data_IF_529244287022
#
_entry.id   IF_529244287022
#
_cell.length_a   1.000
_cell.length_b   1.000
_cell.length_c   1.000
_cell.angle_alpha   90.00
_cell.angle_beta   90.00
_cell.angle_gamma   90.00
#
_symmetry.space_group_name_H-M   'P 1'
#
loop_
_entity.id
_entity.type
_entity.pdbx_description
1 polymer ?
#
# COMPACT_ATOMS: atom_id res chain seq x y z
N UNK A 1 -12.52 11.31 -4.14
CA UNK A 1 -11.97 11.11 -5.77
C UNK A 1 -12.82 10.01 -6.51
N UNK A 2 -13.34 10.83 -7.75
CA UNK A 2 -14.23 10.30 -8.84
C UNK A 2 -13.14 9.39 -9.86
N UNK A 3 -12.66 8.51 -9.14
CA UNK A 3 -11.85 7.77 -10.49
C UNK A 3 -13.11 6.39 -10.64
N UNK A 4 -13.66 6.65 -11.59
CA UNK A 4 -14.66 5.05 -11.75
C UNK A 4 -15.30 4.57 -10.53
N UNK A 5 -15.20 4.87 -9.44
CA UNK A 5 -15.32 3.61 -8.41
C UNK A 5 -14.15 3.47 -7.91
N UNK A 6 -12.90 3.49 -8.76
CA UNK A 6 -11.41 2.79 -8.25
C UNK A 6 -10.69 3.63 -7.31
N UNK A 7 -9.71 2.63 -6.40
CA UNK A 7 -8.82 3.12 -5.19
C UNK A 7 -7.70 3.12 -5.86
N UNK A 8 -6.67 4.24 -5.68
CA UNK A 8 -5.45 3.82 -5.89
C UNK A 8 -4.86 3.91 -4.58
N UNK A 9 -3.99 2.81 -4.02
CA UNK A 9 -3.19 2.15 -3.00
C UNK A 9 -2.15 2.05 -3.29
N UNK A 10 -1.48 2.96 -2.34
CA UNK A 10 -0.22 3.34 -2.40
C UNK A 10 1.08 2.62 -1.02
N UNK A 11 1.75 2.18 -1.17
CA UNK A 11 2.69 1.78 0.17
C UNK A 11 4.24 0.98 -0.40
N UNK A 12 5.27 1.38 1.17
CA UNK A 12 6.24 1.06 0.40
C UNK A 12 6.68 0.04 1.40
N UNK A 13 7.90 -0.72 1.45
CA UNK A 13 8.48 -1.35 2.37
C UNK A 13 10.11 -1.06 2.04
N UNK A 14 11.19 -0.87 3.11
CA UNK A 14 12.37 -0.54 3.13
C UNK A 14 13.07 -1.15 4.09
N UNK A 15 14.30 -1.83 3.98
CA UNK A 15 15.60 -2.29 5.23
C UNK A 15 16.68 -1.93 4.62
N UNK A 16 17.51 -1.29 5.66
CA UNK A 16 18.82 -0.59 5.59
C UNK A 16 19.78 -1.88 5.23
N UNK A 17 20.63 -1.48 4.84
CA UNK A 17 22.24 -2.51 4.38
C UNK A 17 22.57 -3.26 5.73
N UNK A 18 23.36 -4.10 5.82
CA UNK A 18 23.61 -4.76 7.16
C UNK A 18 24.41 -4.01 7.96
N UNK A 19 24.07 -3.23 9.30
CA UNK A 19 25.37 -2.49 10.02
C UNK A 19 24.67 -1.16 9.58
N UNK A 20 24.20 -0.73 8.98
CA UNK A 20 24.08 0.96 8.65
C UNK A 20 22.73 1.38 9.66
N UNK A 21 22.38 2.23 10.65
CA UNK A 21 21.65 2.59 11.38
C UNK A 21 20.41 3.56 9.92
N UNK A 22 20.67 4.10 9.03
CA UNK A 22 19.68 4.87 8.07
C UNK A 22 20.00 3.77 6.71
N UNK A 23 18.74 4.53 5.90
CA UNK A 23 18.50 3.72 4.89
C UNK A 23 18.98 5.00 3.83
N UNK A 24 19.60 4.38 2.55
CA UNK A 24 20.38 5.02 1.59
C UNK A 24 19.29 5.38 0.64
N UNK A 25 18.32 4.83 0.69
CA UNK A 25 17.06 5.12 -0.27
C UNK A 25 16.15 6.01 0.49
N UNK A 26 15.20 6.62 -0.53
CA UNK A 26 13.85 7.81 0.42
C UNK A 26 12.76 6.95 -0.34
N UNK A 27 12.14 6.91 -0.05
CA UNK A 27 10.70 6.98 -0.79
C UNK A 27 9.83 8.07 0.24
N UNK A 28 9.06 8.21 -0.99
CA UNK A 28 7.91 9.89 -0.84
C UNK A 28 6.66 9.60 -1.76
N UNK A 29 5.88 9.83 -0.47
CA UNK A 29 4.34 9.72 -1.75
C UNK A 29 3.37 10.70 -0.96
N UNK A 30 2.61 11.36 -1.67
CA UNK A 30 1.97 13.25 -1.79
C UNK A 30 0.45 12.28 -2.95
N UNK A 31 -0.20 12.41 -2.12
CA UNK A 31 -2.19 12.61 -2.94
C UNK A 31 -2.49 14.07 -2.33
N UNK A 32 -2.68 14.97 -3.92
CA UNK A 32 -2.94 15.96 -4.04
C UNK A 32 -4.52 16.03 -4.20
N UNK A 33 -5.23 16.37 -3.25
CA UNK A 33 -6.43 16.02 -2.92
C UNK A 33 -7.53 17.01 -3.77
N UNK A 34 -6.78 18.25 -4.34
CA UNK A 34 -7.60 18.97 -5.49
C UNK A 34 -7.85 18.47 -6.22
N UNK A 35 -6.87 18.18 -6.65
CA UNK A 35 -6.82 17.63 -8.45
C UNK A 35 -7.27 15.99 -8.50
N UNK A 36 -6.89 15.05 -7.31
CA UNK A 36 -7.25 13.80 -7.58
C UNK A 36 -6.25 13.06 -7.90
N UNK A 37 -4.97 13.40 -7.87
CA UNK A 37 -3.44 13.30 -7.95
C UNK A 37 -2.72 12.30 -6.96
N UNK A 38 -1.94 11.60 -7.61
CA UNK A 38 -0.98 11.04 -6.80
C UNK A 38 0.32 10.80 -7.47
N UNK A 39 1.53 11.34 -6.32
CA UNK A 39 2.74 11.23 -7.03
C UNK A 39 3.81 10.29 -6.00
N UNK A 40 4.11 9.73 -6.66
CA UNK A 40 5.36 8.57 -5.64
C UNK A 40 6.38 8.71 -6.17
N UNK A 41 7.52 8.91 -5.19
CA UNK A 41 9.48 9.04 -5.55
C UNK A 41 10.05 8.32 -4.95
N UNK A 42 10.33 7.21 -5.74
CA UNK A 42 11.55 6.16 -4.54
C UNK A 42 13.11 6.70 -5.29
N UNK A 43 13.92 7.05 -4.49
CA UNK A 43 15.26 7.84 -4.78
C UNK A 43 16.44 6.81 -3.67
N UNK A 44 17.35 6.39 -4.90
CA UNK A 44 18.36 5.51 -3.92
C UNK A 44 19.68 6.27 -3.87
N UNK A 45 19.91 6.85 -2.74
CA UNK A 45 21.41 8.02 -2.78
C UNK A 45 22.75 6.73 -2.77
N UNK A 46 23.34 7.71 -3.73
CA UNK A 46 25.03 6.45 -3.72
C UNK A 46 25.71 6.21 -2.99
N UNK A 47 26.02 5.26 -2.49
CA UNK A 47 26.83 5.04 -1.20
C UNK A 47 25.62 4.67 -0.02
N UNK A 48 25.80 4.33 0.86
CA UNK A 48 25.33 4.13 2.02
C UNK A 48 25.44 4.61 3.67
N UNK A 49 24.75 4.97 4.36
CA UNK A 49 24.74 5.59 5.54
C UNK A 49 24.09 6.90 5.58
N UNK A 50 24.46 7.45 6.27
CA UNK A 50 23.83 9.02 6.05
C UNK A 50 23.98 9.83 5.14
N UNK A 51 25.27 9.83 4.50
CA UNK A 51 25.38 10.64 2.89
C UNK A 51 24.68 10.09 1.90
N UNK A 52 24.26 9.32 1.54
CA UNK A 52 23.21 8.57 0.69
C UNK A 52 21.74 8.81 1.07
N UNK A 53 21.72 8.86 1.99
CA UNK A 53 20.01 9.27 2.96
C UNK A 53 19.97 10.66 2.86
N UNK A 54 21.04 11.51 2.94
CA UNK A 54 20.59 12.91 2.62
C UNK A 54 20.45 13.03 1.19
N UNK A 55 21.19 12.45 0.49
CA UNK A 55 21.16 12.93 -1.27
C UNK A 55 19.78 11.89 -1.81
N UNK A 56 19.13 11.42 -1.15
CA UNK A 56 18.28 10.57 -1.61
C UNK A 56 16.95 11.08 -1.25
N UNK A 57 17.44 11.91 0.42
CA UNK A 57 16.00 12.84 0.44
C UNK A 57 16.15 13.74 -0.07
N UNK A 58 17.13 14.68 -0.30
CA UNK A 58 17.10 15.74 -1.56
C UNK A 58 16.19 15.81 -2.56
N UNK A 59 17.34 14.45 -3.16
CA UNK A 59 16.17 14.08 -4.94
C UNK A 59 15.15 13.93 -4.55
N UNK A 60 14.28 12.93 -3.94
CA UNK A 60 13.26 13.12 -3.35
C UNK A 60 12.39 13.84 -3.33
N UNK A 61 12.78 14.79 -2.68
CA UNK A 61 11.94 16.04 -2.38
C UNK A 61 12.03 17.03 -3.38
N UNK A 62 13.15 17.52 -4.07
CA UNK A 62 13.02 17.92 -5.41
C UNK A 62 11.49 17.44 -6.33
N UNK A 63 12.49 16.04 -7.11
CA UNK A 63 11.05 15.18 -7.69
C UNK A 63 9.75 15.47 -7.04
N UNK A 64 9.42 15.10 -6.44
CA UNK A 64 7.87 15.44 -5.69
C UNK A 64 7.37 16.63 -6.01
N UNK A 65 8.08 17.72 -5.25
CA UNK A 65 7.70 19.09 -5.82
C UNK A 65 7.86 19.75 -6.68
N UNK A 66 8.89 19.82 -7.58
CA UNK A 66 8.61 19.89 -8.96
C UNK A 66 7.41 19.16 -10.07
N UNK A 67 7.32 18.54 -9.55
CA UNK A 67 6.41 17.37 -10.44
C UNK A 67 4.77 17.83 -9.93
N UNK A 68 5.04 18.23 -8.64
CA UNK A 68 3.32 18.46 -7.64
C UNK A 68 3.10 20.34 -8.66
N UNK A 69 3.97 20.97 -8.72
CA UNK A 69 3.73 22.43 -9.39
C UNK A 69 3.64 22.18 -11.29
N UNK A 70 3.43 20.90 -11.32
CA UNK A 70 3.65 20.87 -13.00
C UNK A 70 4.69 21.24 -13.65
N UNK A 71 5.82 21.25 -13.30
CA UNK A 71 6.93 21.74 -13.74
C UNK A 71 7.40 20.83 -15.14
N UNK A 72 7.83 21.11 -15.96
CA UNK A 72 7.79 20.35 -17.28
C UNK A 72 9.38 19.39 -16.96
N UNK A 73 8.97 18.00 -17.42
CA UNK A 73 10.18 16.98 -16.83
C UNK A 73 11.79 17.37 -16.99
N UNK A 74 11.95 18.60 -18.35
CA UNK A 74 13.23 18.81 -18.42
C UNK A 74 13.81 19.64 -17.64
N UNK A 75 12.85 20.88 -16.87
CA UNK A 75 13.37 21.81 -15.98
C UNK A 75 13.82 20.72 -14.58
N UNK A 76 12.70 20.01 -14.03
CA UNK A 76 13.27 19.33 -12.91
C UNK A 76 14.16 18.27 -13.29
N UNK A 77 14.14 17.52 -13.97
CA UNK A 77 15.35 16.47 -14.15
C UNK A 77 16.71 17.78 -14.35
N UNK A 78 16.77 19.18 -14.47
CA UNK A 78 17.66 19.73 -14.77
C UNK A 78 17.91 20.17 -13.97
N UNK A 79 17.23 20.17 -13.27
CA UNK A 79 16.97 21.26 -11.95
C UNK A 79 17.78 19.78 -10.70
N UNK A 80 17.21 18.80 -10.30
CA UNK A 80 17.92 17.89 -9.62
C UNK A 80 19.10 17.45 -10.32
N UNK A 81 19.53 16.85 -11.41
CA UNK A 81 20.35 16.99 -11.94
C UNK A 81 21.95 17.84 -11.25
N UNK A 82 21.85 18.93 -11.42
CA UNK A 82 22.66 20.36 -11.77
C UNK A 82 22.74 20.29 -9.79
N UNK A 83 21.85 19.95 -9.09
CA UNK A 83 22.17 20.19 -7.62
C UNK A 83 22.84 19.56 -6.93
N UNK A 84 22.35 18.29 -7.36
CA UNK A 84 23.24 17.01 -6.87
C UNK A 84 24.99 17.01 -6.80
N UNK A 85 25.58 16.31 -6.27
CA UNK A 85 26.72 16.27 -6.41
C UNK A 85 27.31 15.28 -7.47
N UNK A 86 28.49 14.88 -7.89
CA UNK A 86 29.08 14.06 -9.14
C UNK A 86 29.68 13.18 -8.22
N UNK A 87 29.72 11.37 -8.65
CA UNK A 87 30.67 10.61 -8.37
C UNK A 87 31.57 11.04 -9.78
N UNK A 88 32.97 11.44 -9.28
CA UNK A 88 34.20 11.56 -10.11
C UNK A 88 34.14 10.05 -11.18
N UNK A 89 34.22 9.23 -10.49
CA UNK A 89 34.69 7.78 -10.23
C UNK A 89 33.73 7.08 -11.63
N UNK A 90 32.33 7.10 -11.40
CA UNK A 90 31.02 6.55 -11.90
C UNK A 90 30.37 7.14 -12.89
N UNK A 91 30.87 8.78 -12.76
CA UNK A 91 30.35 9.56 -14.19
C UNK A 91 29.19 9.51 -13.96
N UNK A 92 27.77 9.79 -12.93
CA UNK A 92 26.70 9.72 -12.53
C UNK A 92 26.42 10.63 -11.52
N UNK A 93 25.00 11.20 -11.17
CA UNK A 93 24.41 12.05 -10.12
C UNK A 93 24.62 10.65 -9.22
N UNK A 94 24.89 11.53 -7.58
CA UNK A 94 24.90 10.56 -6.38
C UNK A 94 23.83 10.56 -6.09
N UNK A 95 22.78 10.13 -6.71
CA UNK A 95 21.38 9.51 -6.54
C UNK A 95 20.64 9.04 -7.86
N UNK A 96 20.08 8.15 -7.77
CA UNK A 96 18.84 7.68 -8.84
C UNK A 96 17.53 7.79 -8.05
N UNK A 97 16.71 7.85 -9.73
CA UNK A 97 15.20 8.20 -8.76
C UNK A 97 14.20 7.73 -10.00
N UNK A 98 12.81 7.14 -9.61
CA UNK A 98 11.85 6.80 -10.39
C UNK A 98 10.69 7.85 -9.71
N UNK A 99 10.08 8.31 -10.79
CA UNK A 99 8.55 9.44 -10.28
C UNK A 99 7.61 8.39 -10.72
N UNK A 100 6.84 8.34 -10.19
CA UNK A 100 5.26 7.70 -10.53
C UNK A 100 4.16 8.55 -11.04
N UNK A 101 3.74 9.42 -11.61
CA UNK A 101 2.66 10.79 -11.71
C UNK A 101 1.20 9.84 -11.91
N UNK A 102 0.42 9.93 -10.89
CA UNK A 102 -0.97 9.27 -11.76
C UNK A 102 -1.94 10.36 -11.30
N UNK A 103 -2.75 11.09 -12.40
CA UNK A 103 -3.40 11.76 -12.42
C UNK A 103 -5.29 11.26 -12.43
N UNK A 104 -6.45 12.28 -11.95
CA UNK A 104 -7.71 11.61 -11.75
C UNK A 104 -8.47 11.06 -12.50
N UNK A 105 -7.49 10.67 -13.89
CA UNK A 105 -8.47 9.80 -14.69
C UNK A 105 -7.61 8.52 -14.35
N UNK A 106 -6.29 8.22 -13.98
CA UNK A 106 -5.34 7.19 -13.78
C UNK A 106 -4.55 6.79 -15.26
N UNK A 107 -3.94 8.21 -15.72
CA UNK A 107 -3.29 8.39 -16.50
C UNK A 107 -1.74 8.28 -15.93
N UNK A 108 -0.95 7.50 -15.86
CA UNK A 108 0.03 7.15 -15.60
C UNK A 108 1.43 8.07 -16.41
N UNK A 109 2.15 8.57 -15.92
CA UNK A 109 3.75 9.13 -15.99
C UNK A 109 4.85 8.68 -15.42
N UNK A 110 5.39 7.73 -15.61
CA UNK A 110 6.59 6.69 -15.29
C UNK A 110 7.88 7.88 -15.45
N UNK A 111 8.84 7.97 -14.84
CA UNK A 111 9.92 8.76 -14.98
C UNK A 111 11.18 8.42 -14.28
N UNK A 112 12.79 7.63 -14.85
CA UNK A 112 13.29 6.46 -14.39
C UNK A 112 14.41 7.44 -14.87
N UNK A 113 15.18 7.44 -13.62
CA UNK A 113 16.94 7.74 -14.15
C UNK A 113 18.00 6.86 -13.29
N UNK A 114 18.44 5.87 -14.13
CA UNK A 114 19.81 4.93 -13.33
C UNK A 114 19.27 3.94 -12.41
N UNK A 115 17.50 3.66 -12.27
CA UNK A 115 17.15 2.94 -11.25
C UNK A 115 16.89 1.37 -12.36
N UNK A 116 16.43 0.20 -11.35
CA UNK A 116 15.77 -1.06 -12.16
C UNK A 116 14.86 -0.27 -12.73
N UNK A 117 14.43 -1.56 -13.63
CA UNK A 117 13.43 -0.83 -14.20
C UNK A 117 11.80 -1.25 -13.97
N UNK A 118 10.58 -0.34 -13.40
CA UNK A 118 8.81 -0.91 -12.98
C UNK A 118 8.86 -1.74 -13.85
N UNK A 119 7.72 -2.48 -12.73
CA UNK A 119 7.39 -3.66 -13.65
C UNK A 119 5.46 -3.30 -13.26
N UNK A 120 4.86 -3.50 -14.54
CA UNK A 120 3.57 -3.53 -14.18
C UNK A 120 2.58 -4.74 -14.77
N UNK A 121 2.17 -5.09 -13.88
CA UNK A 121 1.53 -6.56 -13.55
C UNK A 121 -0.07 -6.30 -13.92
N UNK A 122 -0.45 -6.80 -15.07
CA UNK A 122 -2.16 -6.51 -15.45
C UNK A 122 -2.24 -8.13 -15.66
N UNK A 123 -3.67 -7.80 -15.64
CA UNK A 123 -4.37 -9.73 -15.78
C UNK A 123 -3.28 -10.64 -15.81
N UNK A 124 -2.91 -10.89 -14.64
CA UNK A 124 -2.08 -12.26 -14.79
C UNK A 124 -0.39 -12.33 -15.44
N UNK A 125 0.00 -11.38 -16.18
CA UNK A 125 1.04 -11.49 -16.67
C UNK A 125 1.73 -9.54 -16.68
N UNK A 126 3.12 -9.37 -16.73
CA UNK A 126 3.92 -8.19 -16.44
C UNK A 126 3.56 -7.76 -18.51
N UNK A 127 3.26 -6.39 -18.36
CA UNK A 127 3.36 -5.40 -19.26
C UNK A 127 4.66 -4.62 -19.92
N UNK A 128 5.19 -4.90 -20.92
CA UNK A 128 6.33 -4.31 -21.09
C UNK A 128 5.72 -2.81 -21.90
N UNK A 129 5.92 -1.80 -21.28
CA UNK A 129 5.30 -0.76 -21.95
C UNK A 129 6.43 0.64 -22.48
N UNK A 130 6.11 0.59 -23.85
CA UNK A 130 7.59 1.45 -24.29
C UNK A 130 8.12 3.06 -23.74
N UNK A 131 9.47 2.70 -23.31
CA UNK A 131 10.06 3.95 -23.08
C UNK A 131 10.63 4.79 -24.42
N UNK A 132 10.64 6.37 -23.60
CA UNK A 132 10.82 7.30 -24.43
C UNK A 132 12.25 7.62 -24.08
N UNK A 133 13.31 7.93 -24.75
CA UNK A 133 14.61 8.78 -24.20
C UNK A 133 14.89 9.73 -23.82
N UNK A 134 14.67 10.57 -23.16
CA UNK A 134 15.12 12.09 -22.95
C UNK A 134 16.61 12.63 -22.42
N UNK A 135 17.42 12.87 -23.88
CA UNK A 135 18.53 13.79 -22.95
C UNK A 135 18.81 14.41 -21.95
N UNK A 136 19.14 14.04 -20.64
CA UNK A 136 19.34 15.68 -20.26
C UNK A 136 21.04 16.16 -20.67
N UNK A 137 20.70 17.40 -20.70
CA UNK A 137 22.20 18.92 -20.88
C UNK A 137 22.40 18.85 -19.66
N UNK A 138 23.74 18.15 -19.50
CA UNK A 138 24.79 19.00 -18.83
C UNK A 138 26.06 18.40 -18.96
N UNK A 139 26.46 19.78 -19.60
CA UNK A 139 27.85 19.67 -19.44
C UNK A 139 28.92 18.86 -19.40
N UNK A 140 29.16 17.81 -18.23
CA UNK A 140 30.24 17.29 -17.39
C UNK A 140 29.14 15.42 -16.99
N UNK A 141 28.44 15.29 -17.76
CA UNK A 141 27.27 13.81 -17.82
C UNK A 141 27.27 13.65 -19.33
N UNK A 142 28.28 12.80 -20.15
CA UNK A 142 28.28 12.85 -21.19
C UNK A 142 27.16 11.62 -21.55
N UNK A 143 26.23 11.41 -22.58
CA UNK A 143 25.24 10.25 -22.22
C UNK A 143 24.56 9.35 -21.35
N UNK A 144 23.90 10.63 -20.31
CA UNK A 144 23.08 10.69 -19.51
C UNK A 144 21.80 11.03 -20.41
N UNK A 145 20.61 10.24 -19.65
CA UNK A 145 19.17 10.05 -20.22
C UNK A 145 18.17 9.28 -19.16
N UNK A 146 17.09 10.69 -19.05
CA UNK A 146 15.58 10.22 -18.35
C UNK A 146 15.28 8.93 -19.45
N UNK A 147 14.34 8.05 -18.66
CA UNK A 147 13.86 7.12 -19.65
C UNK A 147 12.20 7.88 -18.82
N UNK A 148 11.21 7.62 -19.95
CA UNK A 148 9.82 8.04 -19.43
C UNK A 148 8.58 7.20 -20.68
N UNK A 149 7.86 6.55 -19.39
CA UNK A 149 6.95 6.12 -19.99
C UNK A 149 5.37 6.79 -19.64
N UNK A 150 4.23 6.27 -20.23
CA UNK A 150 2.89 6.84 -20.05
C UNK A 150 2.11 6.05 -20.61
N UNK A 151 1.19 5.78 -19.88
CA UNK A 151 0.22 4.69 -20.27
C UNK A 151 -1.17 4.89 -19.02
N UNK A 152 -2.42 4.00 -19.44
CA UNK A 152 -3.16 4.23 -18.32
C UNK A 152 -3.92 3.30 -17.74
N UNK A 153 -3.85 3.03 -16.37
CA UNK A 153 -4.35 1.66 -15.13
C UNK A 153 -5.42 1.95 -15.73
N UNK A 154 -5.58 0.25 -15.73
CA UNK A 154 -6.94 -0.11 -15.36
C UNK A 154 -6.91 -0.81 -13.94
N UNK A 155 -8.13 -1.41 -13.95
CA UNK A 155 -8.21 -2.25 -12.49
C UNK A 155 -7.42 -3.37 -12.01
N UNK A 156 -7.17 -3.44 -10.80
CA UNK A 156 -6.11 -4.60 -10.77
C UNK A 156 -4.80 -4.61 -11.20
N UNK A 157 -4.57 -3.57 -11.70
CA UNK A 157 -3.03 -3.47 -11.78
C UNK A 157 -2.39 -2.85 -10.62
N UNK A 158 -1.05 -3.38 -11.23
CA UNK A 158 0.00 -3.18 -10.10
C UNK A 158 1.33 -2.51 -10.51
N UNK A 159 1.56 -1.11 -10.10
CA UNK A 159 2.81 -0.71 -10.68
C UNK A 159 3.89 -0.94 -9.62
N UNK A 160 5.41 -1.92 -9.29
CA UNK A 160 6.56 -2.39 -9.08
C UNK A 160 7.33 -1.47 -9.29
N UNK A 161 8.08 -1.07 -8.31
CA UNK A 161 9.30 -0.04 -8.93
C UNK A 161 10.26 -0.01 -7.69
N UNK A 162 11.46 -0.58 -7.12
CA UNK A 162 12.42 -0.56 -6.60
C UNK A 162 13.82 -0.09 -6.65
N UNK A 163 14.61 -0.37 -5.54
CA UNK A 163 15.77 0.00 -5.65
C UNK A 163 16.58 -1.21 -5.75
N UNK A 164 18.00 -1.27 -6.24
CA UNK A 164 18.83 -1.95 -7.21
C UNK A 164 19.12 -3.19 -5.85
N UNK A 165 19.11 -2.80 -5.03
CA UNK A 165 18.80 -3.57 -3.15
C UNK A 165 17.68 -5.18 -3.55
N UNK A 166 17.04 -4.76 -4.27
CA UNK A 166 16.44 -6.15 -4.55
C UNK A 166 16.66 -6.76 -5.51
N UNK A 167 16.84 -6.21 -7.21
CA UNK A 167 17.56 -6.98 -7.90
C UNK A 167 19.04 -7.41 -7.62
N UNK A 168 19.43 -7.17 -7.09
CA UNK A 168 21.02 -7.38 -6.91
C UNK A 168 21.02 -8.25 -5.67
N UNK A 169 19.78 -8.42 -4.99
CA UNK A 169 20.16 -9.58 -4.33
C UNK A 169 20.53 -10.95 -4.40
N UNK A 170 20.68 -11.59 -3.73
CA UNK A 170 22.19 -12.97 -3.78
C UNK A 170 23.16 -12.92 -4.70
N UNK A 171 23.24 -11.72 -5.26
CA UNK A 171 24.15 -11.52 -6.39
C UNK A 171 25.70 -12.01 -5.95
N UNK A 172 26.23 -12.84 -6.58
CA UNK A 172 27.46 -13.68 -6.45
C UNK A 172 27.31 -14.97 -5.93
N UNK A 173 26.15 -15.01 -5.85
CA UNK A 173 25.84 -16.59 -5.19
C UNK A 173 25.53 -17.67 -6.12
N UNK A 174 25.99 -19.17 -6.36
CA UNK A 174 26.00 -20.28 -7.11
C UNK A 174 24.41 -20.08 -8.04
N UNK A 175 23.27 -20.19 -7.16
CA UNK A 175 22.21 -19.87 -7.45
C UNK A 175 21.56 -18.66 -8.06
N UNK A 176 22.42 -17.58 -7.83
CA UNK A 176 22.01 -16.26 -8.57
C UNK A 176 23.22 -15.08 -8.68
N UNK A 177 23.86 -15.57 -9.75
CA UNK A 177 25.31 -15.22 -10.13
C UNK A 177 25.12 -13.69 -10.50
N UNK A 178 23.89 -13.26 -11.23
CA UNK A 178 23.71 -11.62 -11.56
C UNK A 178 22.73 -11.08 -10.81
N UNK A 179 22.13 -11.84 -9.57
CA UNK A 179 21.00 -10.77 -8.50
C UNK A 179 19.70 -11.83 -9.02
N UNK A 180 18.82 -11.09 -8.70
CA UNK A 180 17.42 -11.85 -8.25
C UNK A 180 16.33 -11.04 -9.06
N UNK A 181 16.72 -9.93 -10.54
CA UNK A 181 16.37 -9.57 -11.07
C UNK A 181 15.17 -10.40 -11.93
N UNK A 182 15.37 -11.24 -13.17
CA UNK A 182 14.69 -12.23 -13.79
C UNK A 182 13.36 -13.04 -12.24
N UNK A 183 14.04 -13.55 -11.05
CA UNK A 183 13.12 -14.25 -9.91
C UNK A 183 12.35 -13.26 -9.79
N UNK A 184 12.10 -11.72 -9.30
CA UNK A 184 11.44 -10.89 -9.04
C UNK A 184 9.86 -11.03 -9.57
N UNK A 185 10.12 -11.64 -10.88
CA UNK A 185 8.91 -11.28 -11.91
C UNK A 185 7.53 -12.68 -11.54
N UNK A 186 8.51 -13.91 -11.65
CA UNK A 186 8.05 -15.13 -11.03
C UNK A 186 7.80 -14.91 -9.73
N UNK A 187 8.27 -14.47 -9.07
CA UNK A 187 7.87 -14.44 -7.38
C UNK A 187 6.56 -13.58 -6.91
N UNK A 188 6.48 -11.83 -7.68
CA UNK A 188 5.07 -11.57 -7.95
C UNK A 188 4.07 -12.41 -8.70
N UNK A 189 4.27 -12.75 -9.69
CA UNK A 189 3.12 -13.38 -9.91
C UNK A 189 2.36 -14.60 -8.97
N UNK A 190 3.30 -15.22 -8.28
CA UNK A 190 3.41 -16.45 -7.81
C UNK A 190 2.37 -16.17 -6.45
N UNK A 191 2.83 -14.97 -5.70
CA UNK A 191 2.18 -13.98 -4.90
C UNK A 191 0.65 -13.74 -5.15
N UNK A 192 0.58 -12.47 -6.04
CA UNK A 192 -0.59 -12.15 -6.47
C UNK A 192 -1.70 -13.10 -7.34
N UNK A 193 -1.06 -14.29 -7.66
CA UNK A 193 -2.27 -15.59 -8.35
C UNK A 193 -2.10 -16.20 -6.66
N UNK A 194 -1.96 -16.49 -5.83
CA UNK A 194 -1.82 -17.06 -4.76
C UNK A 194 -2.92 -16.34 -4.11
N UNK A 195 -2.53 -15.00 -3.42
CA UNK A 195 -3.30 -13.90 -2.55
C UNK A 195 -4.20 -12.72 -3.92
N UNK A 196 -5.19 -13.09 -4.73
CA UNK A 196 -5.69 -12.15 -5.55
C UNK A 196 -6.08 -11.05 -5.17
N UNK A 197 -5.94 -10.35 -4.02
CA UNK A 197 -6.62 -9.29 -3.02
C UNK A 197 -5.61 -9.04 -2.52
N UNK A 198 -4.18 -9.43 -2.47
CA UNK A 198 -2.45 -8.83 -1.39
C UNK A 198 -2.58 -7.32 -1.78
N UNK A 199 -2.35 -6.71 -0.33
CA UNK A 199 -2.60 -5.69 -0.53
C UNK A 199 -1.12 -4.84 -1.47
N UNK A 200 -0.94 -3.56 -1.56
CA UNK A 200 0.33 -2.57 -1.55
C UNK A 200 1.88 -3.04 -0.44
N UNK A 201 1.14 -2.67 0.34
CA UNK A 201 1.86 -2.94 1.61
C UNK A 201 1.96 -4.32 1.99
N UNK A 202 1.79 -5.22 2.10
CA UNK A 202 1.87 -6.75 2.17
C UNK A 202 2.98 -7.31 0.79
N UNK A 203 2.50 -6.75 -0.13
CA UNK A 203 3.44 -7.18 -1.31
C UNK A 203 4.83 -7.00 -1.32
N UNK A 204 5.14 -5.56 -1.19
CA UNK A 204 6.27 -4.68 -0.65
C UNK A 204 7.05 -5.62 0.24
N UNK A 205 6.52 -5.51 1.49
CA UNK A 205 7.35 -6.31 2.67
C UNK A 205 7.20 -8.08 2.06
N UNK A 206 6.44 -8.81 1.23
CA UNK A 206 6.75 -9.96 1.21
C UNK A 206 8.19 -9.98 -0.12
N UNK A 207 8.41 -8.80 -1.29
CA UNK A 207 9.36 -8.39 -2.03
C UNK A 207 10.79 -8.72 -1.26
N UNK A 208 10.87 -7.00 -0.48
CA UNK A 208 11.67 -6.87 0.39
C UNK A 208 12.39 -7.90 1.59
N UNK A 209 11.66 -8.72 1.86
CA UNK A 209 12.07 -9.83 3.03
C UNK A 209 12.61 -11.09 1.62
N UNK A 210 11.91 -11.38 0.67
CA UNK A 210 12.74 -12.15 -0.34
C UNK A 210 13.99 -11.82 -0.72
N UNK A 211 13.99 -10.63 -0.91
CA UNK A 211 15.63 -9.94 -1.23
C UNK A 211 16.37 -10.16 0.25
N UNK A 212 16.20 -9.77 1.23
CA UNK A 212 16.88 -10.60 2.62
C UNK A 212 17.02 -12.07 2.63
N UNK A 213 16.43 -12.46 2.47
CA UNK A 213 16.61 -13.86 2.24
C UNK A 213 17.24 -14.51 1.18
N UNK A 214 17.48 -13.86 -0.16
CA UNK A 214 18.54 -13.70 -1.33
C UNK A 214 20.15 -13.63 -0.62
N UNK A 215 19.91 -12.36 0.26
CA UNK A 215 21.33 -12.68 0.93
C UNK A 215 21.78 -12.93 2.16
N UNK A 216 21.17 -14.37 2.63
CA UNK A 216 21.08 -15.23 3.46
C UNK A 216 21.05 -13.96 4.90
N UNK A 217 19.96 -13.28 4.85
CA UNK A 217 19.51 -12.49 5.76
C UNK A 217 20.31 -11.19 6.67
N UNK A 218 21.60 -10.70 5.44
CA UNK A 218 22.78 -9.52 5.80
C UNK A 218 22.60 -9.00 5.16
N UNK A 219 21.53 -8.12 4.07
CA UNK A 219 21.23 -6.84 3.13
C UNK A 219 22.56 -6.24 2.69
N UNK A 220 23.06 -7.06 1.94
CA UNK A 220 24.36 -6.38 0.97
C UNK A 220 24.19 -4.90 0.52
N UNK A 221 23.14 -4.35 0.46
CA UNK A 221 22.52 -2.69 0.07
C UNK A 221 21.32 -2.06 0.73
N UNK A 222 21.36 -0.90 0.91
CA UNK A 222 19.93 -0.96 1.22
C UNK A 222 18.53 -1.35 0.30
N UNK A 223 17.43 -1.96 0.10
CA UNK A 223 16.36 -2.05 -0.10
C UNK A 223 15.10 -1.65 -0.35
N UNK A 224 14.78 -1.15 -1.30
CA UNK A 224 12.94 -0.51 -0.96
C UNK A 224 12.40 -1.26 -1.92
N UNK A 225 11.12 -1.21 -2.21
CA UNK A 225 9.85 -1.49 -2.65
C UNK A 225 9.38 -0.74 -2.60
N UNK A 226 8.48 -0.38 -3.39
CA UNK A 226 7.05 0.33 -3.68
C UNK A 226 6.13 -0.36 -4.25
N UNK A 227 4.95 -0.73 -3.95
CA UNK A 227 3.99 -1.03 -5.10
C UNK A 227 2.55 -0.12 -5.14
N UNK A 228 2.50 0.19 -6.15
CA UNK A 228 0.92 1.48 -6.50
C UNK A 228 -0.05 0.06 -6.95
N UNK A 229 -1.48 0.08 -6.11
CA UNK A 229 -2.41 -0.70 -6.76
C UNK A 229 -3.25 0.20 -7.49
N UNK A 230 -3.97 -0.34 -8.26
CA UNK A 230 -5.51 0.41 -8.60
C UNK A 230 -6.46 -1.00 -8.59
N UNK A 231 -7.74 -0.76 -7.24
CA UNK A 231 -8.43 -1.51 -7.01
C UNK A 231 -9.78 -0.87 -6.64
N UNK A 232 -10.62 -1.78 -6.38
CA UNK A 232 -12.18 -1.24 -5.88
C UNK A 232 -11.86 -0.75 -4.21
N UNK A 233 -12.42 0.60 -4.02
CA UNK A 233 -12.00 0.51 -2.70
C UNK A 233 -12.65 -0.51 -1.46
N UNK A 234 -11.99 -0.58 -0.53
CA UNK A 234 -12.76 -1.65 0.65
C UNK A 234 -13.71 -1.06 1.62
N UNK A 235 -15.03 -0.73 1.21
CA UNK A 235 -16.12 -0.05 2.16
C UNK A 235 -15.94 -0.96 3.14
N UNK A 236 -16.35 -0.62 4.57
CA UNK A 236 -16.52 -1.48 5.65
C UNK A 236 -17.96 -0.27 6.39
N UNK A 237 -18.89 -1.11 6.16
CA UNK A 237 -20.31 -0.72 7.75
C UNK A 237 -19.89 -1.11 9.07
N UNK A 238 -20.15 -0.47 10.00
CA UNK A 238 -19.92 -1.00 11.20
C UNK A 238 -21.12 0.03 12.30
N UNK A 239 -21.88 -1.11 12.22
CA UNK A 239 -23.62 -0.70 12.91
C UNK A 239 -23.96 -1.06 14.02
N UNK A 240 -23.96 -0.20 14.67
CA UNK A 240 -24.01 -0.04 16.79
C UNK A 240 -25.25 0.37 17.02
N UNK A 241 -25.93 -0.22 18.13
CA UNK A 241 -26.80 0.41 18.59
C UNK A 241 -28.24 0.28 17.89
N UNK A 242 -29.55 0.29 18.76
CA UNK A 242 -30.92 0.08 18.01
C UNK A 242 -31.10 1.72 17.56
N UNK A 243 -31.86 2.06 16.59
CA UNK A 243 -32.60 3.02 16.46
C UNK A 243 -33.67 3.76 17.64
N UNK A 244 -33.66 4.62 18.23
CA UNK A 244 -34.48 5.70 18.92
C UNK A 244 -35.80 5.18 18.76
N UNK A 245 -36.25 5.19 17.85
CA UNK A 245 -38.02 4.73 17.31
C UNK A 245 -38.23 3.59 16.83
N UNK A 246 -38.54 2.84 16.79
CA UNK A 246 -38.64 1.21 16.05
C UNK A 246 -39.10 1.38 15.36
N UNK A 247 -40.10 2.41 14.48
CA UNK A 247 -40.24 2.52 13.08
C UNK A 247 -39.39 2.75 12.23
N UNK A 248 -38.14 2.72 12.70
CA UNK A 248 -37.13 2.93 12.13
C UNK A 248 -35.94 2.01 11.92
N UNK A 249 -36.73 0.52 12.78
CA UNK A 249 -35.83 -1.02 12.16
C UNK A 249 -35.63 -1.36 10.77
N UNK A 250 -37.31 -0.91 10.14
CA UNK A 250 -37.00 -1.32 8.95
C UNK A 250 -36.28 -0.30 7.63
N UNK A 251 -35.62 0.75 8.02
CA UNK A 251 -35.05 1.86 7.42
C UNK A 251 -33.20 1.31 7.78
N UNK A 252 -33.29 1.13 8.97
CA UNK A 252 -31.48 0.68 9.50
C UNK A 252 -31.53 -0.45 8.41
N UNK A 253 -32.49 -1.83 9.04
CA UNK A 253 -32.39 -2.99 8.08
C UNK A 253 -31.82 -2.65 6.54
N UNK A 254 -32.67 -1.51 5.91
CA UNK A 254 -32.83 -1.20 4.57
C UNK A 254 -31.18 -0.88 4.26
N UNK A 255 -30.54 0.11 5.13
CA UNK A 255 -29.25 0.85 4.87
C UNK A 255 -28.37 -0.71 4.93
N UNK A 256 -28.53 -1.40 6.23
CA UNK A 256 -27.67 -2.69 6.16
C UNK A 256 -27.47 -3.86 4.80
N UNK A 257 -28.69 -3.88 4.39
CA UNK A 257 -29.22 -4.64 2.93
C UNK A 257 -28.25 -4.12 2.11
N UNK A 258 -28.67 -2.83 2.06
CA UNK A 258 -28.52 -1.75 0.44
C UNK A 258 -26.61 -1.84 0.36
N UNK A 259 -26.03 -1.99 1.71
CA UNK A 259 -24.53 -1.55 1.81
C UNK A 259 -23.53 -2.41 0.88
N UNK A 260 -22.89 -1.69 -0.05
CA UNK A 260 -22.07 -2.29 -0.78
C UNK A 260 -20.51 -2.29 -0.18
N UNK A 261 -20.13 -3.42 0.55
CA UNK A 261 -19.18 -3.97 1.13
C UNK A 261 -19.16 -4.80 2.59
N UNK A 262 -17.97 -5.20 3.27
CA UNK A 262 -18.06 -5.60 4.65
C UNK A 262 -18.88 -5.02 5.13
N UNK A 263 -19.48 -5.88 6.34
CA UNK A 263 -20.64 -5.06 7.39
C UNK A 263 -20.08 -5.56 8.65
N UNK A 264 -20.27 -5.11 9.52
CA UNK A 264 -19.91 -5.43 11.51
C UNK A 264 -21.27 -4.93 12.40
N UNK A 265 -21.76 -6.23 12.47
CA UNK A 265 -23.14 -5.90 13.70
C UNK A 265 -22.30 -5.74 15.09
N UNK A 266 -22.21 -4.44 16.18
CA UNK A 266 -21.97 -4.62 17.24
C UNK A 266 -22.99 -4.30 18.40
N UNK A 267 -23.63 -5.31 18.91
CA UNK A 267 -24.58 -5.05 20.23
C UNK A 267 -25.72 -5.80 19.66
N UNK A 268 -25.94 -6.95 20.60
CA UNK A 268 -27.11 -7.90 20.61
C UNK A 268 -28.68 -7.70 20.22
N UNK A 269 -28.78 -6.33 20.86
CA UNK A 269 -30.14 -5.85 20.50
C UNK A 269 -29.88 -5.49 19.28
N UNK A 270 -28.98 -4.89 18.62
CA UNK A 270 -28.88 -4.85 17.37
C UNK A 270 -29.11 -5.79 16.24
N UNK A 271 -28.09 -6.79 16.14
CA UNK A 271 -28.36 -8.13 15.59
C UNK A 271 -29.25 -8.59 15.82
N UNK A 272 -30.19 -8.51 16.91
CA UNK A 272 -31.85 -9.06 16.85
C UNK A 272 -32.17 -8.70 16.01
N UNK A 273 -32.38 -7.18 16.46
CA UNK A 273 -33.56 -6.06 15.24
C UNK A 273 -33.05 -6.57 14.22
N UNK A 274 -32.12 -6.82 13.38
CA UNK A 274 -31.26 -6.45 11.96
C UNK A 274 -32.20 -8.42 11.72
N UNK A 275 -31.64 -9.37 12.81
CA UNK A 275 -32.10 -10.71 11.79
C UNK A 275 -33.69 -10.61 11.61
N UNK A 276 -34.36 -9.71 12.48
CA UNK A 276 -35.81 -9.89 12.53
C UNK A 276 -36.35 -9.08 11.29
N UNK A 277 -35.69 -7.93 10.69
CA UNK A 277 -36.25 -7.13 9.60
C UNK A 277 -35.26 -7.57 8.28
N UNK A 278 -34.42 -8.79 8.59
CA UNK A 278 -33.73 -8.96 7.16
C UNK A 278 -34.22 -10.32 6.76
N UNK A 279 -34.93 -10.76 8.14
CA UNK A 279 -35.13 -12.54 8.02
C UNK A 279 -33.89 -13.18 7.71
N UNK A 280 -32.86 -12.78 8.32
CA UNK A 280 -31.83 -14.10 8.75
C UNK A 280 -31.53 -14.27 10.08
N UNK A 281 -31.35 -15.86 10.17
CA UNK A 281 -30.89 -16.67 10.73
C UNK A 281 -29.58 -16.35 11.37
N UNK A 282 -29.33 -16.22 12.80
CA UNK A 282 -27.95 -15.54 13.64
C UNK A 282 -27.77 -17.05 14.49
N UNK A 283 -26.66 -17.22 14.66
CA UNK A 283 -26.11 -18.78 14.87
C UNK A 283 -24.86 -18.24 15.95
N UNK A 284 -24.65 -18.58 16.88
CA UNK A 284 -23.77 -18.76 17.82
C UNK A 284 -22.23 -19.27 17.12
N UNK A 285 -20.60 -18.55 17.06
CA UNK A 285 -19.61 -19.59 16.59
C UNK A 285 -18.64 -19.60 17.92
N UNK A 286 -19.04 -21.05 18.22
CA UNK A 286 -18.49 -21.23 19.61
C UNK A 286 -16.60 -21.69 19.20
N UNK A 287 -16.17 -21.37 17.68
CA UNK A 287 -14.78 -21.99 17.49
C UNK A 287 -14.16 -20.64 17.94
N UNK A 288 -14.30 -19.60 17.97
CA UNK A 288 -13.87 -18.37 18.31
C UNK A 288 -14.19 -17.88 19.63
N UNK A 289 -12.97 -18.44 20.19
CA UNK A 289 -13.34 -18.02 22.27
C UNK A 289 -12.32 -16.70 22.66
N UNK A 290 -12.49 -15.72 23.51
CA UNK A 290 -11.86 -14.71 23.82
C UNK A 290 -12.41 -14.97 25.46
N UNK A 291 -11.20 -15.07 26.34
CA UNK A 291 -11.64 -15.38 27.67
C UNK A 291 -12.27 -13.86 28.51
N UNK A 292 -12.49 -13.09 27.98
CA UNK A 292 -12.80 -11.82 28.27
C UNK A 292 -13.83 -11.23 27.44
N UNK A 293 -14.23 -11.45 26.27
CA UNK A 293 -15.52 -11.31 25.68
C UNK A 293 -16.31 -12.39 24.95
N UNK A 294 -17.79 -12.26 24.78
CA UNK A 294 -18.45 -13.06 24.55
C UNK A 294 -18.08 -13.80 23.18
N UNK A 295 -19.08 -14.58 22.58
CA UNK A 295 -18.48 -15.63 20.95
C UNK A 295 -19.05 -14.69 20.56
N UNK A 296 -18.46 -14.91 19.00
CA UNK A 296 -19.23 -13.95 17.67
C UNK A 296 -20.41 -14.60 17.44
N UNK A 297 -21.23 -14.28 16.55
CA UNK A 297 -22.02 -14.94 15.84
C UNK A 297 -22.19 -14.67 14.72
N UNK A 298 -22.60 -15.58 13.58
CA UNK A 298 -22.97 -15.41 12.27
C UNK A 298 -23.86 -15.42 11.47
N UNK A 299 -24.26 -14.00 11.09
CA UNK A 299 -25.23 -13.95 10.50
C UNK A 299 -25.46 -13.88 8.92
N UNK A 300 -26.53 -14.73 7.68
CA UNK A 300 -26.03 -13.84 6.49
C UNK A 300 -25.98 -12.43 5.98
N UNK A 301 -24.97 -12.67 5.26
CA UNK A 301 -25.21 -11.24 4.44
C UNK A 301 -24.54 -10.29 5.68
N UNK A 302 -23.80 -10.92 6.28
CA UNK A 302 -22.90 -9.88 7.86
C UNK A 302 -21.53 -10.60 7.98
N UNK A 303 -20.32 -10.09 7.88
CA UNK A 303 -19.02 -10.61 8.04
C UNK A 303 -18.82 -10.79 9.55
N UNK A 304 -19.35 -9.94 10.53
CA UNK A 304 -19.11 -10.11 11.60
C UNK A 304 -20.06 -9.63 12.68
N UNK A 305 -20.50 -10.27 13.54
CA UNK A 305 -21.74 -10.28 14.41
C UNK A 305 -20.94 -10.34 15.82
N UNK A 306 -20.86 -9.04 16.92
CA UNK A 306 -20.19 -9.13 18.00
C UNK A 306 -21.07 -8.71 19.43
N UNK A 307 -20.64 -8.49 20.47
CA UNK A 307 -20.99 -7.94 21.98
C UNK A 307 -20.87 -6.51 21.41
N UNK A 308 -21.71 -5.48 21.95
CA UNK A 308 -21.43 -4.19 22.25
C UNK A 308 -20.34 -3.54 22.24
N UNK A 309 -20.33 -2.91 23.59
CA UNK A 309 -19.90 -2.09 24.59
C UNK A 309 -18.32 -2.77 24.65
N UNK A 310 -18.58 -3.83 25.07
CA UNK A 310 -16.80 -4.17 25.48
C UNK A 310 -16.26 -4.44 24.56
N UNK A 311 -16.54 -5.12 23.18
CA UNK A 311 -15.73 -5.06 22.32
C UNK A 311 -15.22 -4.22 21.91
N UNK A 312 -16.21 -2.97 21.74
CA UNK A 312 -16.03 -1.86 21.00
C UNK A 312 -14.64 -1.21 21.84
N UNK A 313 -14.54 -1.30 23.48
CA UNK A 313 -13.25 -0.72 24.56
C UNK A 313 -12.11 -1.70 24.34
N UNK A 314 -12.13 -2.93 23.79
CA UNK A 314 -11.31 -3.82 23.59
C UNK A 314 -10.93 -3.25 22.14
N UNK A 315 -11.51 -2.90 21.04
CA UNK A 315 -11.27 -2.03 19.99
C UNK A 315 -10.44 -0.85 20.28
N UNK A 316 -10.62 -0.50 21.13
CA UNK A 316 -9.88 1.29 21.37
C UNK A 316 -8.74 1.02 21.81
N UNK A 317 -8.70 -0.14 22.83
CA UNK A 317 -7.30 -0.11 23.33
C UNK A 317 -6.34 -0.93 22.69
N UNK A 318 -6.92 -1.71 21.59
CA UNK A 318 -6.04 -2.04 20.86
C UNK A 318 -5.28 -1.42 20.01
N UNK A 319 -6.11 -0.35 18.91
CA UNK A 319 -5.70 0.65 18.51
C UNK A 319 -5.48 1.82 18.85
N UNK A 320 -5.03 1.85 20.13
CA UNK A 320 -4.52 2.64 21.02
C UNK A 320 -2.89 2.58 21.08
N UNK A 321 -2.90 1.46 21.76
CA UNK A 321 -1.67 0.61 22.24
C UNK A 321 -0.65 0.12 21.30
N UNK A 322 -1.01 -0.03 19.75
CA UNK A 322 -0.96 -0.50 18.73
C UNK A 322 -0.37 -2.39 18.62
N UNK A 323 -0.63 -2.78 19.90
CA UNK A 323 -0.40 -4.37 19.99
C UNK A 323 -1.11 -5.01 19.28
N UNK A 324 -1.23 -4.97 17.78
CA UNK A 324 -2.16 -5.92 16.93
C UNK A 324 -0.92 -7.24 17.03
N UNK A 325 -1.15 -8.15 17.61
CA UNK A 325 -0.60 -9.23 17.67
C UNK A 325 -1.28 -10.61 16.57
N UNK A 326 -0.40 -10.32 15.56
CA UNK A 326 -1.05 -11.03 14.16
C UNK A 326 -0.66 -12.44 14.67
N UNK A 327 -0.14 -13.14 15.35
CA UNK A 327 0.19 -14.53 15.40
C UNK A 327 -0.54 -15.38 16.59
N UNK A 328 -1.58 -14.63 17.37
CA UNK A 328 -2.62 -14.75 17.88
C UNK A 328 -4.05 -15.76 17.73
N UNK A 329 -4.63 -16.70 17.74
CA UNK A 329 -5.85 -16.75 17.43
C UNK A 329 -6.89 -15.61 17.63
N UNK A 330 -7.74 -14.90 16.60
CA UNK A 330 -8.24 -13.45 16.70
C UNK A 330 -9.48 -13.72 17.63
N UNK A 331 -9.44 -12.98 18.81
CA UNK A 331 -10.75 -12.81 19.27
C UNK A 331 -11.79 -11.83 18.66
N UNK A 332 -12.85 -11.42 19.11
CA UNK A 332 -13.80 -10.44 18.14
C UNK A 332 -13.37 -9.42 18.41
N UNK A 333 -12.42 -8.76 19.32
CA UNK A 333 -12.00 -7.14 19.17
C UNK A 333 -10.62 -7.48 18.10
N UNK A 334 -10.04 -8.16 17.93
CA UNK A 334 -8.81 -8.36 16.94
C UNK A 334 -9.29 -8.73 15.43
N UNK A 335 -10.41 -9.32 15.09
CA UNK A 335 -10.99 -9.70 14.37
C UNK A 335 -11.52 -8.29 13.82
N UNK A 336 -12.74 -7.49 14.32
CA UNK A 336 -12.87 -6.50 14.17
C UNK A 336 -12.47 -5.26 13.94
N UNK A 337 -10.70 -5.11 14.82
CA UNK A 337 -9.27 -4.53 14.62
C UNK A 337 -8.96 -4.33 12.92
N UNK A 338 -8.75 -5.77 12.41
CA UNK A 338 -8.30 -5.83 11.33
C UNK A 338 -8.90 -5.75 9.96
N UNK A 339 -10.52 -5.88 10.62
CA UNK A 339 -11.46 -5.40 9.47
C UNK A 339 -11.53 -3.58 9.14
N UNK A 340 -11.29 -3.32 10.61
CA UNK A 340 -10.90 -1.62 10.37
C UNK A 340 -9.96 -0.86 9.79
N UNK A 341 -8.72 -1.71 10.03
CA UNK A 341 -7.15 -1.36 8.85
C UNK A 341 -7.25 -1.59 7.77
N UNK A 342 -8.07 -2.53 7.98
CA UNK A 342 -8.14 -3.60 5.69
C UNK A 342 -8.86 -3.06 5.29
N UNK A 343 -9.88 -1.39 5.83
CA UNK A 343 -10.75 -0.73 4.63
C UNK A 343 -10.37 0.85 4.59
N UNK A 344 -10.69 1.15 3.94
CA UNK A 344 -10.57 2.81 3.04
C UNK A 344 -11.33 3.36 3.42
N UNK A 345 -12.71 2.97 3.28
CA UNK A 345 -14.00 3.43 4.06
C UNK A 345 -15.16 3.06 4.95
N UNK A 346 -14.98 3.44 6.33
CA UNK A 346 -15.37 3.08 6.89
C UNK A 346 -16.68 4.32 7.33
N UNK A 347 -18.07 4.01 7.29
CA UNK A 347 -19.15 4.03 7.45
C UNK A 347 -19.86 3.39 9.00
N UNK A 348 -20.39 4.71 10.14
CA UNK A 348 -21.00 4.74 11.08
C UNK A 348 -21.86 4.71 10.80
N UNK A 349 -22.86 3.64 11.54
CA UNK A 349 -25.05 3.60 11.32
C UNK A 349 -24.53 3.60 13.41
N UNK A 350 -25.13 4.80 13.78
CA UNK A 350 -24.79 4.51 15.18
C UNK A 350 -26.81 4.58 15.58
N UNK A 351 -26.84 3.86 16.36
CA UNK A 351 -28.70 3.99 17.14
C UNK A 351 -28.17 5.19 18.28
N UNK A 352 -29.02 5.40 18.49
CA UNK A 352 -29.21 6.57 19.71
C UNK A 352 -30.09 6.23 20.88
N UNK A 353 -31.02 5.29 20.45
CA UNK A 353 -31.42 4.20 22.13
C UNK A 353 -30.62 4.02 22.95
N UNK A 354 -31.05 4.76 24.47
CA UNK A 354 -30.48 4.16 25.21
C UNK A 354 -30.37 2.65 25.95
N UNK A 355 -30.05 1.84 25.78
CA UNK A 355 -30.15 0.64 26.51
C UNK A 355 -30.23 0.31 28.11
N UNK A 356 -31.27 0.64 28.69
CA UNK A 356 -31.84 0.84 30.22
C UNK A 356 -31.52 -0.66 30.72
#
# INVERSE_FOLDING_TARGET
MRNNGNFIEVDFFQKNKAGNIVCGDCFMSQKLKGEGRVISVLSDGLGSGIKACVLSTMTATMAMNFTAMNESIFRTSTSIMNTLPKDMVRKISYSTFCICDIDCFGNVKIIEYETPSYYLYRDGFFVDIPKKKIPVEREDLENTFLWISEFTLEKEDRIIFFSDGVTQSGMGSPKMPFGWEDGVKDYVAGLVEHYNDISAKELAHKIVNQAEKNDGYSLKDDTSCCVIYMRKPRNLLVCTGPPYDEKNDKYLASRVREFQGKKILCGGTTATILSRELGASMEVDMNIVDKELPPISKMEGVDLVTEGILTLGKVERILTEGDIDRRREAGPAELMVRMLLNSDKITLLVGTRINT
#
